data_IF_371418545193
#
_entry.id   IF_371418545193
#
_cell.length_a   1.000
_cell.length_b   1.000
_cell.length_c   1.000
_cell.angle_alpha   90.00
_cell.angle_beta   90.00
_cell.angle_gamma   90.00
#
_symmetry.space_group_name_H-M   'P 1'
#
loop_
_entity.id
_entity.type
_entity.pdbx_description
1 polymer ?
#
# COMPACT_ATOMS: atom_id res chain seq x y z
N UNK A 1 -6.86 18.69 31.68
CA UNK A 1 -5.96 18.26 30.61
C UNK A 1 -5.96 17.30 30.13
N UNK A 2 -6.53 17.29 28.65
CA UNK A 2 -6.77 16.24 28.08
C UNK A 2 -5.36 15.84 27.14
N UNK A 3 -5.13 14.89 28.04
CA UNK A 3 -3.94 14.10 27.43
C UNK A 3 -4.42 13.65 25.84
N UNK A 4 -3.74 13.90 24.58
CA UNK A 4 -4.00 13.32 23.61
C UNK A 4 -3.35 12.07 23.94
N UNK A 5 -3.61 11.18 23.82
CA UNK A 5 -2.88 9.61 23.37
C UNK A 5 -2.67 9.63 22.11
N UNK A 6 -1.40 10.40 21.64
CA UNK A 6 -1.35 9.94 20.35
C UNK A 6 -1.59 8.18 20.40
N UNK A 7 -2.81 7.93 19.68
CA UNK A 7 -2.81 6.22 18.61
C UNK A 7 -1.58 6.37 17.87
N UNK A 8 -0.76 5.63 18.24
CA UNK A 8 0.18 5.31 17.40
C UNK A 8 -0.44 4.26 16.51
N UNK A 9 -0.94 4.52 15.69
CA UNK A 9 -1.11 3.57 14.47
C UNK A 9 -0.32 2.43 14.11
N UNK A 10 0.18 1.65 14.35
CA UNK A 10 1.21 0.49 13.79
C UNK A 10 0.76 0.44 11.99
N UNK A 11 1.15 0.90 11.25
CA UNK A 11 1.17 1.12 10.03
C UNK A 11 1.87 -0.06 9.53
N UNK A 12 1.13 -1.16 8.32
CA UNK A 12 1.36 -2.24 7.84
C UNK A 12 1.38 -2.17 6.53
N UNK A 13 2.76 -2.28 5.79
CA UNK A 13 2.31 -2.31 4.27
C UNK A 13 2.56 -3.44 3.73
N UNK A 14 1.71 -4.97 3.48
CA UNK A 14 1.83 -6.22 2.48
C UNK A 14 2.26 -5.87 1.50
N UNK A 15 3.45 -6.17 0.76
CA UNK A 15 3.74 -6.53 -0.30
C UNK A 15 3.55 -7.82 -0.80
N UNK A 16 3.01 -7.64 -1.92
CA UNK A 16 2.74 -9.04 -3.10
C UNK A 16 3.47 -9.35 -4.33
N UNK A 17 4.43 -10.23 -4.37
CA UNK A 17 5.75 -10.20 -5.71
C UNK A 17 5.17 -11.41 -6.33
N UNK A 18 5.40 -11.13 -7.66
CA UNK A 18 5.30 -12.09 -8.67
C UNK A 18 6.46 -12.86 -8.54
N UNK A 19 6.48 -14.38 -9.40
CA UNK A 19 7.48 -15.07 -9.36
C UNK A 19 8.79 -14.88 -10.12
N UNK A 20 9.11 -13.44 -10.67
CA UNK A 20 10.27 -13.31 -10.70
C UNK A 20 10.83 -12.00 -9.23
N UNK A 21 10.03 -12.09 -8.75
CA UNK A 21 10.39 -11.21 -7.17
C UNK A 21 10.29 -9.55 -6.98
N UNK A 22 9.57 -9.35 -8.13
CA UNK A 22 9.13 -7.90 -8.51
C UNK A 22 7.76 -7.77 -7.61
N UNK A 23 7.54 -6.39 -7.05
CA UNK A 23 6.39 -6.19 -6.59
C UNK A 23 5.37 -6.02 -6.80
N UNK A 24 4.24 -6.73 -6.92
CA UNK A 24 3.00 -6.29 -8.35
C UNK A 24 1.76 -5.72 -7.57
N UNK A 25 1.94 -5.61 -6.24
CA UNK A 25 0.86 -5.02 -5.08
C UNK A 25 1.21 -4.44 -3.55
N UNK A 26 1.27 -3.21 -3.50
CA UNK A 26 1.11 -2.58 -1.99
C UNK A 26 -0.19 -2.23 -1.84
N UNK A 27 -0.53 -2.07 -0.18
CA UNK A 27 -1.41 -2.43 0.18
C UNK A 27 -1.29 -1.56 1.97
N UNK A 28 -1.96 -0.70 2.25
CA UNK A 28 -1.90 -0.51 3.36
C UNK A 28 -3.30 -0.56 4.94
N UNK A 29 -2.58 -1.44 5.57
CA UNK A 29 -3.20 -1.18 6.91
C UNK A 29 -2.67 -1.15 7.95
N UNK A 30 -3.55 -0.89 8.85
CA UNK A 30 -3.46 -0.51 10.21
C UNK A 30 -3.63 1.04 10.62
N UNK A 31 -3.70 2.04 10.28
CA UNK A 31 -4.15 3.54 10.02
C UNK A 31 -5.94 3.66 9.58
N UNK A 32 -6.05 5.29 9.69
CA UNK A 32 -6.95 5.65 8.94
C UNK A 32 -7.29 5.61 7.20
N UNK A 33 -5.73 5.21 6.71
CA UNK A 33 -6.26 4.79 5.43
C UNK A 33 -5.71 3.29 5.56
N UNK A 34 -5.99 2.15 6.02
CA UNK A 34 -6.45 1.25 5.85
C UNK A 34 -7.05 0.86 4.28
N UNK A 35 -6.90 0.00 3.85
CA UNK A 35 -7.60 -0.46 2.26
C UNK A 35 -7.28 0.43 1.20
N UNK A 36 -6.02 1.46 1.09
CA UNK A 36 -5.23 1.72 0.40
C UNK A 36 -4.53 0.95 -0.40
N UNK A 37 -4.29 0.56 -1.70
CA UNK A 37 -3.34 0.09 -2.10
C UNK A 37 -2.91 0.57 -3.68
N UNK A 38 -1.78 -0.13 -3.88
CA UNK A 38 -1.37 0.45 -4.92
C UNK A 38 -1.18 -0.99 -6.24
N UNK A 39 -1.27 -1.21 -7.28
CA UNK A 39 -0.76 -1.82 -8.06
C UNK A 39 -0.17 -1.80 -9.40
N UNK A 40 0.76 -2.68 -9.37
CA UNK A 40 1.64 -2.31 -10.49
C UNK A 40 2.29 -3.63 -11.69
N UNK A 41 2.10 -2.72 -12.76
CA UNK A 41 2.54 -3.92 -13.95
C UNK A 41 4.12 -3.66 -14.80
N UNK A 42 4.66 -4.59 -14.98
CA UNK A 42 5.98 -4.75 -16.10
C UNK A 42 6.08 -5.23 -17.37
N UNK A 43 6.72 -4.97 -17.85
CA UNK A 43 6.88 -5.57 -18.65
C UNK A 43 8.06 -6.73 -18.82
N UNK A 44 8.12 -7.51 -19.93
CA UNK A 44 9.17 -9.02 -19.71
C UNK A 44 10.92 -8.24 -19.98
N UNK A 45 10.63 -6.75 -20.32
CA UNK A 45 12.16 -6.30 -19.88
C UNK A 45 12.32 -5.74 -18.90
N UNK A 46 11.58 -5.42 -17.28
CA UNK A 46 11.34 -5.05 -16.23
C UNK A 46 11.29 -3.71 -15.82
N UNK A 47 10.48 -2.80 -17.03
CA UNK A 47 10.24 -1.52 -17.33
C UNK A 47 8.51 -1.62 -16.76
N UNK A 48 8.03 -0.67 -15.50
CA UNK A 48 7.64 -0.61 -14.69
C UNK A 48 6.37 0.29 -16.02
N UNK A 49 5.51 -0.46 -16.56
CA UNK A 49 3.88 -0.43 -17.82
C UNK A 49 3.27 0.44 -17.16
N UNK A 50 2.51 0.07 -16.30
CA UNK A 50 1.31 0.44 -15.27
C UNK A 50 1.15 0.74 -13.58
N UNK A 51 0.96 1.72 -12.90
CA UNK A 51 0.54 1.72 -11.94
C UNK A 51 -0.68 2.85 -11.59
N UNK A 52 -1.58 1.73 -10.53
CA UNK A 52 -2.85 2.08 -10.17
C UNK A 52 -3.07 2.22 -8.94
N UNK A 53 -3.39 3.79 -7.95
CA UNK A 53 -3.47 3.27 -7.02
C UNK A 53 -4.58 3.50 -6.81
N UNK A 54 -5.33 2.61 -6.00
CA UNK A 54 -6.44 2.60 -5.46
C UNK A 54 -7.00 3.02 -4.00
N UNK A 55 -7.74 3.81 -3.30
CA UNK A 55 -8.30 3.86 -1.54
C UNK A 55 -9.22 4.75 -1.68
N UNK A 56 -10.33 4.14 -1.16
CA UNK A 56 -11.01 5.07 -0.34
C UNK A 56 -10.68 5.65 1.23
N UNK A 57 -10.02 6.88 0.84
CA UNK A 57 -9.49 7.58 2.08
C UNK A 57 -11.10 8.49 2.39
N UNK A 58 -11.74 7.66 3.44
CA UNK A 58 -12.52 7.54 4.47
C UNK A 58 -12.04 9.28 5.08
N UNK A 59 -12.88 10.16 4.37
CA UNK A 59 -12.89 11.77 4.59
C UNK A 59 -13.25 12.22 6.14
#
# INVERSE_FOLDING_TARGET
MLGATSASAEETFPYTYEAQGRVIKVERSGDANDGEQVDYEYDDAGNRTHVEATGEATP
#
